data_IF_393380897726
#
_entry.id   IF_393380897726
#
_cell.length_a   1.000
_cell.length_b   1.000
_cell.length_c   1.000
_cell.angle_alpha   90.00
_cell.angle_beta   90.00
_cell.angle_gamma   90.00
#
_symmetry.space_group_name_H-M   'P 1'
#
loop_
_entity.id
_entity.type
_entity.pdbx_description
1 polymer ?
#
# COMPACT_ATOMS: atom_id res chain seq x y z
N UNK A 1 8.47 -15.41 -1.51
CA UNK A 1 7.06 -15.41 -1.92
C UNK A 1 6.75 -14.46 -3.12
N UNK A 2 5.56 -14.91 -4.07
CA UNK A 2 4.76 -14.06 -4.85
C UNK A 2 4.05 -13.41 -4.34
N UNK A 3 4.55 -12.14 -3.97
CA UNK A 3 3.37 -11.20 -3.09
C UNK A 3 2.96 -10.06 -4.02
N UNK A 4 2.13 -8.85 -3.80
CA UNK A 4 2.03 -7.79 -4.33
C UNK A 4 3.13 -7.09 -3.36
N UNK A 5 3.51 -5.59 -4.21
CA UNK A 5 4.40 -4.84 -3.49
C UNK A 5 3.12 -4.18 -2.41
N UNK A 6 2.51 -4.23 -2.24
CA UNK A 6 1.01 -4.19 -0.81
C UNK A 6 0.64 -4.54 0.29
N UNK A 7 1.33 -6.06 0.10
CA UNK A 7 1.42 -7.43 1.01
C UNK A 7 2.01 -6.86 2.70
N UNK A 8 1.40 -6.75 3.40
CA UNK A 8 1.44 -6.43 4.90
C UNK A 8 2.78 -6.71 5.34
N UNK A 9 2.85 -8.06 4.57
CA UNK A 9 4.63 -9.06 5.24
C UNK A 9 5.61 -8.15 4.37
N UNK A 10 5.52 -7.10 3.58
CA UNK A 10 6.54 -5.92 3.55
C UNK A 10 6.45 -4.71 3.74
N UNK A 11 5.92 -4.54 4.79
CA UNK A 11 5.40 -3.37 5.71
C UNK A 11 6.79 -3.10 6.64
N UNK A 12 7.70 -2.27 5.95
CA UNK A 12 8.99 -1.80 7.19
C UNK A 12 9.10 -1.34 8.50
N UNK A 13 8.07 -0.74 8.78
CA UNK A 13 7.49 -0.47 10.37
C UNK A 13 7.50 -1.54 11.02
N UNK A 14 6.47 -2.71 10.43
CA UNK A 14 6.28 -3.75 11.36
C UNK A 14 6.86 -4.75 11.22
N UNK A 15 7.79 -4.59 10.31
CA UNK A 15 9.17 -5.75 9.87
C UNK A 15 10.31 -5.18 11.28
N UNK A 16 10.14 -3.71 11.44
CA UNK A 16 11.71 -3.69 12.21
C UNK A 16 11.16 -3.85 13.27
N UNK A 17 9.82 -3.34 14.12
CA UNK A 17 9.37 -4.10 15.31
C UNK A 17 8.80 -5.55 15.44
N UNK A 18 9.02 -6.54 14.11
CA UNK A 18 9.21 -7.90 14.38
C UNK A 18 10.54 -8.44 15.01
N UNK A 19 11.52 -7.28 14.20
CA UNK A 19 13.30 -7.89 14.78
C UNK A 19 13.38 -7.00 15.88
N UNK A 20 12.98 -6.68 16.83
CA UNK A 20 13.53 -5.85 17.81
C UNK A 20 14.33 -4.22 16.97
N UNK A 21 13.83 -3.27 15.95
CA UNK A 21 14.63 -2.49 15.60
C UNK A 21 13.53 -0.90 16.18
N UNK A 22 13.46 -0.79 17.17
CA UNK A 22 12.50 0.31 17.80
C UNK A 22 12.65 1.41 17.26
N UNK A 23 13.47 1.91 17.12
CA UNK A 23 13.95 3.19 16.55
C UNK A 23 13.70 3.32 15.14
N UNK A 24 14.28 2.02 14.45
CA UNK A 24 13.71 2.44 13.17
C UNK A 24 12.43 1.88 12.73
N UNK A 25 11.71 1.03 13.72
CA UNK A 25 10.32 1.25 13.41
C UNK A 25 9.10 2.19 13.54
N UNK A 26 9.89 3.15 14.53
CA UNK A 26 9.45 4.55 14.48
C UNK A 26 9.50 5.49 13.41
N UNK A 27 10.35 5.45 13.00
CA UNK A 27 10.75 6.08 11.92
C UNK A 27 10.50 5.78 10.55
N UNK A 28 10.01 4.45 10.18
CA UNK A 28 9.06 3.88 9.12
C UNK A 28 7.63 4.42 9.33
N UNK A 29 7.36 4.09 10.39
CA UNK A 29 5.69 4.45 11.09
C UNK A 29 5.47 6.01 10.51
N UNK A 30 6.56 6.86 10.90
CA UNK A 30 6.21 8.56 10.67
C UNK A 30 5.92 8.62 9.10
N UNK A 31 7.11 7.86 8.17
CA UNK A 31 6.95 7.80 6.83
C UNK A 31 6.03 7.37 6.14
N UNK A 32 5.40 6.73 6.59
CA UNK A 32 4.73 5.68 5.51
C UNK A 32 3.06 6.63 6.05
N UNK A 33 2.87 6.85 7.62
CA UNK A 33 1.93 7.57 7.75
C UNK A 33 1.43 8.90 7.11
N UNK A 34 2.75 9.41 7.11
CA UNK A 34 2.92 10.79 6.18
C UNK A 34 2.50 10.68 4.47
N UNK A 35 2.71 9.40 3.91
CA UNK A 35 2.72 8.73 2.48
C UNK A 35 1.03 8.97 2.26
N UNK A 36 0.09 8.18 3.46
CA UNK A 36 -0.82 7.85 3.65
C UNK A 36 -1.62 8.96 4.04
N UNK A 37 -1.49 10.00 4.64
CA UNK A 37 -2.05 11.20 4.69
C UNK A 37 -2.73 12.27 3.08
N UNK A 38 -0.90 12.19 2.16
CA UNK A 38 -0.98 12.41 1.22
C UNK A 38 -1.99 11.84 0.17
N UNK A 39 -1.63 10.48 0.60
CA UNK A 39 -2.49 9.64 -0.86
C UNK A 39 -4.03 9.43 -0.70
N UNK A 40 -4.50 9.77 0.85
CA UNK A 40 -5.49 10.21 0.94
C UNK A 40 -6.64 11.50 0.50
N UNK A 41 -5.47 12.34 -0.03
CA UNK A 41 -6.06 13.39 -0.57
C UNK A 41 -6.54 12.87 -1.88
N UNK A 42 -5.69 11.37 -2.73
CA UNK A 42 -6.29 11.29 -4.22
C UNK A 42 -7.51 9.99 -3.78
N UNK A 43 -7.75 9.68 -2.58
CA UNK A 43 -8.43 8.84 -2.77
C UNK A 43 -9.94 9.79 -2.49
N UNK A 44 -10.00 10.90 -2.20
CA UNK A 44 -10.90 11.94 -2.44
C UNK A 44 -11.30 12.38 -3.70
N UNK A 45 -10.44 12.50 -4.61
CA UNK A 45 -10.43 11.84 -6.08
C UNK A 45 -11.02 11.22 -6.54
N UNK A 46 -11.70 9.64 -6.03
CA UNK A 46 -12.24 8.84 -6.97
C UNK A 46 -11.61 7.55 -7.12
N UNK A 47 -10.74 7.68 -5.72
CA UNK A 47 -10.12 5.95 -5.45
C UNK A 47 -10.70 4.71 -5.76
N UNK A 48 -10.11 3.95 -6.29
CA UNK A 48 -11.02 2.46 -5.62
C UNK A 48 -10.36 1.52 -5.55
N UNK A 49 -10.69 0.20 -4.15
CA UNK A 49 -9.41 -0.71 -4.55
C UNK A 49 -9.47 -1.36 -5.24
N UNK A 50 -8.23 -2.40 -5.72
CA UNK A 50 -8.27 -2.99 -6.88
C UNK A 50 -9.29 -4.11 -7.20
N UNK A 51 -8.98 -5.16 -5.93
CA UNK A 51 -9.25 -6.56 -5.89
C UNK A 51 -10.90 -6.29 -5.75
N UNK A 52 -11.47 -5.59 -5.07
CA UNK A 52 -12.80 -5.59 -4.68
C UNK A 52 -13.44 -4.31 -5.01
N UNK A 53 -14.95 -4.23 -5.30
CA UNK A 53 -15.84 -3.20 -5.55
C UNK A 53 -16.60 -3.54 -4.75
N UNK A 54 -17.44 -1.93 -3.68
CA UNK A 54 -18.55 -1.75 -3.06
C UNK A 54 -19.13 -1.97 -3.65
N UNK A 55 -20.53 -3.20 -3.12
CA UNK A 55 -22.00 -3.20 -3.65
C UNK A 55 -22.50 -1.97 -3.33
N UNK A 56 -23.58 -1.26 -4.41
CA UNK A 56 -24.51 -0.37 -4.78
C UNK A 56 -25.66 -1.04 -3.44
N UNK A 57 -25.61 0.10 -2.53
CA UNK A 57 -26.94 -0.08 -1.57
C UNK A 57 -26.22 -0.92 -0.24
N UNK A 58 -25.51 -1.48 -0.31
CA UNK A 58 -25.07 -1.99 1.15
C UNK A 58 -23.04 -2.01 1.38
N UNK A 59 -23.10 -2.08 2.84
CA UNK A 59 -21.52 -1.48 2.79
C UNK A 59 -20.94 -2.97 2.43
N UNK A 60 -21.02 -3.87 1.99
CA UNK A 60 -20.43 -4.97 1.34
C UNK A 60 -19.51 -4.54 0.23
N UNK A 61 -18.42 -5.40 0.44
CA UNK A 61 -17.35 -5.52 -0.44
C UNK A 61 -17.16 -6.71 -1.76
N UNK A 62 -17.33 -6.74 -2.94
CA UNK A 62 -17.21 -8.35 -3.67
C UNK A 62 -15.95 -8.71 -4.61
N UNK A 63 -15.52 -9.58 -4.16
CA UNK A 63 -14.25 -9.65 -4.94
C UNK A 63 -14.62 -9.69 -6.52
N UNK A 64 -13.52 -8.86 -7.24
CA UNK A 64 -13.63 -8.60 -8.79
C UNK A 64 -12.54 -9.92 -9.82
N UNK A 65 -12.17 -10.52 -8.87
CA UNK A 65 -10.91 -11.62 -9.70
C UNK A 65 -10.09 -10.59 -9.22
N UNK A 66 -8.76 -11.70 -10.59
CA UNK A 66 -7.40 -10.87 -10.79
C UNK A 66 -6.79 -10.72 -10.02
N UNK A 67 -6.94 -10.97 -8.22
CA UNK A 67 -5.55 -11.15 -7.58
C UNK A 67 -4.87 -12.75 -7.54
N UNK A 68 -5.52 -13.61 -7.51
CA UNK A 68 -5.13 -15.32 -7.68
C UNK A 68 -4.59 -15.27 -9.09
N UNK A 69 -4.90 -14.79 -10.59
CA UNK A 69 -4.41 -15.09 -11.41
C UNK A 69 -3.07 -14.12 -11.61
N UNK A 70 -3.20 -12.76 -10.69
CA UNK A 70 -1.16 -11.71 -11.21
C UNK A 70 -1.43 -12.57 -9.98
N UNK A 71 -1.04 -13.46 -9.09
CA UNK A 71 -0.09 -13.80 -8.03
C UNK A 71 0.30 -15.50 -8.61
N UNK A 72 -0.30 -16.17 -9.49
CA UNK A 72 0.11 -17.05 -10.08
C UNK A 72 1.22 -17.41 -10.97
N UNK A 73 1.04 -15.69 -11.64
CA UNK A 73 1.80 -14.90 -12.97
C UNK A 73 3.06 -13.95 -12.53
N UNK A 74 2.79 -13.98 -10.85
CA UNK A 74 3.85 -12.96 -10.43
C UNK A 74 3.79 -11.55 -10.98
N UNK A 75 2.88 -11.37 -11.52
CA UNK A 75 2.96 -9.92 -12.25
C UNK A 75 1.40 -9.14 -11.60
N UNK A 76 1.97 -8.20 -10.79
CA UNK A 76 1.70 -7.11 -9.90
C UNK A 76 1.27 -5.53 -10.94
N UNK A 77 1.34 -5.87 -12.00
CA UNK A 77 0.77 -4.50 -13.14
C UNK A 77 -0.23 -3.56 -12.58
N UNK A 78 0.40 -2.38 -12.16
CA UNK A 78 -0.85 -1.93 -11.55
C UNK A 78 -0.53 -1.45 -10.58
N UNK A 79 -0.38 -2.39 -9.63
CA UNK A 79 -0.22 -2.13 -7.95
C UNK A 79 0.89 -1.37 -7.33
N UNK A 80 0.63 -0.24 -7.03
CA UNK A 80 1.91 0.87 -6.72
C UNK A 80 2.56 -0.09 -5.43
N UNK A 81 4.09 0.51 -5.20
CA UNK A 81 4.62 0.54 -4.12
C UNK A 81 3.96 1.30 -3.65
N UNK A 82 3.55 0.83 -2.44
CA UNK A 82 2.99 1.72 -0.90
C UNK A 82 4.24 1.90 -0.20
N UNK A 83 4.85 1.22 0.27
CA UNK A 83 6.35 1.11 1.34
C UNK A 83 7.86 1.73 0.48
N UNK A 84 8.12 1.56 -0.40
CA UNK A 84 8.93 2.17 -1.10
C UNK A 84 9.50 3.58 -0.89
N UNK A 85 10.66 3.97 -0.90
CA UNK A 85 10.91 5.00 -0.92
C UNK A 85 10.50 6.19 -1.93
N UNK A 86 10.53 7.27 -1.87
CA UNK A 86 10.32 8.50 -2.91
C UNK A 86 11.94 8.76 -3.30
N UNK A 87 11.89 9.19 -4.74
CA UNK A 87 12.98 9.39 -5.26
C UNK A 87 12.71 11.00 -4.38
N UNK A 88 13.98 11.39 -3.93
CA UNK A 88 14.26 12.99 -3.35
C UNK A 88 14.19 14.09 -4.48
N UNK A 89 13.72 13.71 -5.74
CA UNK A 89 12.95 15.00 -6.13
C UNK A 89 11.45 15.54 -5.58
N UNK A 90 10.87 14.21 -5.14
CA UNK A 90 9.43 15.24 -4.54
C UNK A 90 9.51 15.95 -3.79
N UNK A 91 11.11 16.06 -2.74
CA UNK A 91 11.07 17.15 -1.69
C UNK A 91 11.43 18.28 -2.26
N UNK A 92 11.25 18.70 -3.20
CA UNK A 92 11.58 20.53 -3.63
C UNK A 92 9.86 20.79 -3.89
N UNK A 93 9.58 21.45 -3.29
CA UNK A 93 8.35 22.75 -3.46
C UNK A 93 8.42 23.56 -2.34
N UNK A 94 9.03 24.75 -2.23
CA UNK A 94 9.11 25.82 -0.71
C UNK A 94 7.67 26.02 -0.82
#
# INVERSE_FOLDING_TARGET
EKLPPTDSRLRPDQRCLENGEYERANAEKLRLEQRQRQARKMQESGWKPRWFAKDKGSDTYRYLGGYWESREKSSWDGCPDIFGQLPNDLMITD
#
